data_IF_695944371414
#
_entry.id   IF_695944371414
#
_cell.length_a   1.000
_cell.length_b   1.000
_cell.length_c   1.000
_cell.angle_alpha   90.00
_cell.angle_beta   90.00
_cell.angle_gamma   90.00
#
_symmetry.space_group_name_H-M   'P 1'
#
loop_
_entity.id
_entity.type
_entity.pdbx_description
1 polymer ?
#
# COMPACT_ATOMS: atom_id res chain seq x y z
N UNK A 1 -63.81 30.91 -19.95
CA UNK A 1 -62.05 30.92 -20.62
C UNK A 1 -61.10 30.21 -19.74
N UNK A 2 -60.63 28.82 -20.41
CA UNK A 2 -60.59 27.37 -19.68
C UNK A 2 -58.97 27.97 -19.50
N UNK A 3 -58.96 26.79 -18.02
CA UNK A 3 -57.36 26.79 -17.62
C UNK A 3 -57.44 25.81 -16.93
N UNK A 4 -57.13 24.74 -17.22
CA UNK A 4 -56.48 23.25 -17.95
C UNK A 4 -54.88 23.23 -16.87
N UNK A 5 -55.13 22.89 -15.48
CA UNK A 5 -53.45 22.65 -14.98
C UNK A 5 -53.12 21.22 -15.21
N UNK A 6 -52.51 20.93 -16.13
CA UNK A 6 -51.51 19.86 -16.17
C UNK A 6 -50.30 19.17 -14.53
N UNK A 7 -50.60 18.47 -13.45
CA UNK A 7 -50.16 18.58 -12.98
C UNK A 7 -48.86 17.00 -13.30
N UNK A 8 -47.75 17.58 -13.51
CA UNK A 8 -46.57 16.47 -14.06
C UNK A 8 -46.19 15.82 -11.95
N UNK A 9 -46.69 14.34 -12.49
CA UNK A 9 -46.19 13.61 -11.07
C UNK A 9 -44.36 13.55 -11.58
N UNK A 10 -43.39 14.34 -11.24
CA UNK A 10 -42.28 13.24 -11.11
C UNK A 10 -41.82 12.50 -9.82
N UNK A 11 -41.77 11.57 -10.55
CA UNK A 11 -41.25 9.75 -9.77
C UNK A 11 -39.58 9.98 -9.62
N UNK A 12 -39.01 10.66 -8.20
CA UNK A 12 -37.90 10.76 -8.29
C UNK A 12 -37.45 9.20 -8.03
N UNK A 13 -36.93 8.16 -8.89
CA UNK A 13 -36.09 7.05 -8.55
C UNK A 13 -35.39 7.55 -7.43
N UNK A 14 -35.30 7.72 -6.03
CA UNK A 14 -33.58 7.40 -5.22
C UNK A 14 -33.20 6.23 -5.50
N UNK A 15 -31.92 5.98 -6.07
CA UNK A 15 -31.43 4.81 -6.13
C UNK A 15 -30.15 4.70 -4.91
N UNK A 16 -30.85 4.15 -3.88
CA UNK A 16 -29.85 4.10 -2.69
C UNK A 16 -28.89 3.06 -2.47
N UNK A 17 -27.64 3.48 -3.34
CA UNK A 17 -26.95 2.90 -3.40
C UNK A 17 -26.24 2.70 -2.40
N UNK A 18 -26.33 1.95 -1.64
CA UNK A 18 -25.46 1.81 -0.05
C UNK A 18 -23.79 1.62 -0.16
N UNK A 19 -23.85 2.50 -1.18
CA UNK A 19 -22.03 1.84 -1.09
C UNK A 19 -21.48 1.56 -0.10
N UNK A 20 -20.88 0.50 0.01
CA UNK A 20 -20.34 -0.54 1.36
C UNK A 20 -19.09 0.36 1.48
N UNK A 21 -19.44 0.71 2.83
CA UNK A 21 -18.20 1.94 3.19
C UNK A 21 -17.12 0.72 3.52
N UNK A 22 -15.91 0.63 2.49
CA UNK A 22 -15.08 -0.75 2.75
C UNK A 22 -13.92 0.09 3.70
N UNK A 23 -13.67 -0.65 4.71
CA UNK A 23 -13.11 -0.90 5.81
C UNK A 23 -11.66 -0.75 5.30
N UNK A 24 -11.03 0.81 5.51
CA UNK A 24 -9.86 1.48 5.26
C UNK A 24 -8.46 0.94 6.30
N UNK A 25 -7.62 0.45 5.91
CA UNK A 25 -6.45 0.16 7.53
C UNK A 25 -5.59 0.24 6.82
N UNK A 26 -4.66 0.79 7.65
CA UNK A 26 -4.03 1.15 7.68
C UNK A 26 -2.22 0.29 7.02
N UNK A 27 -1.83 0.69 6.05
CA UNK A 27 -0.32 0.00 6.21
C UNK A 27 0.96 -0.04 7.27
N UNK A 28 1.07 -1.32 8.35
CA UNK A 28 1.92 -1.28 9.25
C UNK A 28 3.73 -0.94 8.66
N UNK A 29 4.13 -0.14 9.15
CA UNK A 29 5.73 -0.11 8.99
C UNK A 29 6.50 -1.66 9.63
N UNK A 30 7.49 -1.79 9.14
CA UNK A 30 8.26 -2.47 9.25
C UNK A 30 9.36 -2.10 9.06
N UNK A 31 10.74 -2.88 9.41
CA UNK A 31 12.03 -2.79 8.89
C UNK A 31 12.88 -3.78 8.88
N UNK A 32 12.86 -5.00 7.92
CA UNK A 32 14.06 -6.35 7.46
C UNK A 32 15.98 -6.00 8.60
N UNK A 33 15.81 -4.86 8.06
CA UNK A 33 17.28 -5.08 9.17
C UNK A 33 17.25 -5.58 11.10
N UNK A 34 15.71 -5.05 11.26
CA UNK A 34 15.46 -5.65 12.57
C UNK A 34 14.73 -6.64 12.61
N UNK A 35 14.80 -7.75 13.22
CA UNK A 35 14.09 -8.90 12.89
C UNK A 35 12.58 -8.40 13.92
N UNK A 36 11.33 -8.84 12.95
CA UNK A 36 9.91 -9.14 13.33
C UNK A 36 8.87 -10.07 13.08
N UNK A 37 8.04 -10.29 13.83
CA UNK A 37 7.03 -11.26 13.50
C UNK A 37 6.52 -11.34 12.19
N UNK A 38 6.21 -9.81 11.04
CA UNK A 38 6.47 -10.15 10.11
C UNK A 38 7.11 -10.21 9.21
N UNK A 39 8.90 -10.30 9.76
CA UNK A 39 9.46 -10.88 9.20
C UNK A 39 9.97 -12.13 8.08
N UNK A 40 9.39 -13.07 8.08
CA UNK A 40 9.77 -14.07 7.65
C UNK A 40 8.67 -14.02 6.73
N UNK A 41 7.29 -13.64 6.83
CA UNK A 41 6.96 -13.51 5.23
C UNK A 41 6.77 -12.32 4.46
N UNK A 42 6.97 -10.80 5.33
CA UNK A 42 7.86 -10.32 3.50
C UNK A 42 9.13 -10.60 3.53
N UNK A 43 10.21 -11.49 4.04
CA UNK A 43 11.24 -11.85 3.11
C UNK A 43 11.00 -13.08 2.34
N UNK A 44 9.84 -13.62 2.41
CA UNK A 44 8.96 -14.64 1.08
C UNK A 44 8.58 -13.45 0.09
N UNK A 45 7.82 -12.78 0.90
CA UNK A 45 7.12 -12.15 -0.39
C UNK A 45 8.18 -10.96 -1.27
N UNK A 46 9.21 -10.77 -0.36
CA UNK A 46 9.97 -9.44 -1.64
C UNK A 46 11.91 -10.13 -1.74
N UNK A 47 12.03 -11.07 -1.37
CA UNK A 47 13.22 -12.24 -1.49
C UNK A 47 14.50 -11.49 -2.40
N UNK A 48 13.68 -11.81 -3.91
CA UNK A 48 14.48 -11.20 -5.00
C UNK A 48 14.91 -9.57 -4.65
N UNK A 49 14.02 -8.62 -4.43
CA UNK A 49 14.51 -7.49 -4.50
C UNK A 49 15.37 -6.78 -2.98
N UNK A 50 14.74 -7.75 -2.02
CA UNK A 50 16.00 -8.05 -0.47
C UNK A 50 17.54 -8.31 -1.05
N UNK A 51 17.43 -9.83 -1.63
CA UNK A 51 18.76 -9.96 -2.42
C UNK A 51 19.65 -9.05 -3.00
N UNK A 52 18.58 -8.63 -4.31
CA UNK A 52 19.43 -7.21 -5.29
C UNK A 52 19.73 -6.52 -4.80
N UNK A 53 19.04 -5.68 -3.49
CA UNK A 53 19.52 -4.25 -2.77
C UNK A 53 20.92 -4.84 -1.92
N UNK A 54 20.90 -6.13 -1.16
CA UNK A 54 21.83 -6.45 -0.59
C UNK A 54 23.25 -6.63 -1.75
N UNK A 55 23.04 -7.00 -2.19
CA UNK A 55 23.93 -6.89 -3.98
C UNK A 55 24.32 -5.99 -3.81
N UNK A 56 23.55 -4.76 -4.51
CA UNK A 56 23.92 -3.58 -4.59
C UNK A 56 24.77 -2.78 -3.63
N UNK A 57 24.57 -3.04 -2.46
CA UNK A 57 25.70 -2.33 -1.46
C UNK A 57 26.72 -3.00 -0.78
N UNK A 58 26.93 -4.47 -1.12
CA UNK A 58 28.18 -4.81 -0.66
C UNK A 58 28.81 -5.05 -2.14
N UNK A 59 28.78 -5.50 -3.47
CA UNK A 59 29.52 -5.52 -4.16
C UNK A 59 29.65 -4.51 -5.52
N UNK A 60 28.46 -3.09 -5.00
CA UNK A 60 28.77 -1.83 -6.12
C UNK A 60 28.98 -0.90 -5.34
N UNK A 61 28.54 -0.59 -4.05
CA UNK A 61 28.83 0.56 -3.10
C UNK A 61 29.86 0.06 -2.23
N UNK A 62 30.46 -1.35 -2.01
CA UNK A 62 31.46 -1.76 -0.75
C UNK A 62 31.27 -0.87 0.11
N UNK A 63 30.29 -1.20 0.76
CA UNK A 63 30.00 -0.28 2.03
C UNK A 63 29.75 -1.65 3.42
N UNK A 64 31.09 -1.24 3.85
CA UNK A 64 31.35 -2.30 5.06
C UNK A 64 30.51 -2.72 6.33
N UNK A 65 29.44 -1.72 6.27
CA UNK A 65 28.26 -1.95 7.03
C UNK A 65 27.16 -2.89 6.73
N UNK A 66 27.28 -3.13 5.82
CA UNK A 66 25.96 -4.26 4.66
C UNK A 66 26.18 -5.59 4.20
N UNK A 67 28.20 -5.47 4.59
CA UNK A 67 29.15 -6.82 4.30
C UNK A 67 27.72 -7.96 5.14
N UNK A 68 26.97 -8.18 5.74
CA UNK A 68 25.92 -9.01 6.39
C UNK A 68 24.79 -8.75 6.55
N UNK A 69 23.87 -9.16 6.90
CA UNK A 69 22.56 -9.22 6.90
C UNK A 69 21.97 -8.22 5.93
N UNK A 70 20.76 -7.37 6.34
CA UNK A 70 20.07 -6.98 5.42
C UNK A 70 20.62 -5.40 5.06
N UNK A 71 20.36 -4.75 3.81
CA UNK A 71 20.51 -3.67 3.31
C UNK A 71 19.60 -2.78 3.87
N UNK A 72 19.38 -1.33 3.96
CA UNK A 72 18.43 -1.00 4.46
C UNK A 72 17.55 -1.30 3.52
N UNK A 73 16.14 -1.69 3.73
CA UNK A 73 14.93 -2.29 3.56
C UNK A 73 13.93 -2.09 4.63
N UNK A 74 13.02 -1.03 4.74
CA UNK A 74 11.47 -0.81 4.69
C UNK A 74 10.38 -1.58 4.14
N UNK A 75 9.10 -1.59 4.99
CA UNK A 75 8.06 -2.14 4.28
C UNK A 75 6.98 -1.22 4.71
N UNK A 76 5.77 -1.67 4.27
CA UNK A 76 4.36 -1.03 4.90
C UNK A 76 3.67 -2.68 4.50
N UNK A 77 2.69 -3.21 5.16
CA UNK A 77 2.16 -4.40 5.08
C UNK A 77 0.59 -4.10 5.81
N UNK A 78 -0.09 -4.91 5.00
CA UNK A 78 -1.44 -5.48 5.48
C UNK A 78 -1.85 -6.62 5.13
N UNK A 79 -2.35 -7.64 5.62
CA UNK A 79 -3.02 -8.62 5.67
C UNK A 79 -4.94 -9.16 6.10
N UNK A 80 -5.81 -9.02 4.85
CA UNK A 80 -7.04 -9.28 4.70
C UNK A 80 -7.23 -10.48 5.16
N UNK A 81 -8.12 -11.37 5.77
CA UNK A 81 -8.59 -12.71 5.51
C UNK A 81 -9.87 -12.87 5.00
N UNK A 82 -10.11 -13.72 4.19
CA UNK A 82 -11.28 -14.18 3.15
C UNK A 82 -11.25 -15.58 3.17
N UNK A 83 -12.46 -16.05 4.04
CA UNK A 83 -12.86 -17.20 4.09
C UNK A 83 -10.89 -18.23 4.72
N UNK A 84 -10.58 -18.80 4.08
CA UNK A 84 -9.49 -19.08 3.61
C UNK A 84 -7.94 -18.92 3.40
N UNK A 85 -8.40 -17.99 2.15
CA UNK A 85 -7.56 -17.06 1.55
C UNK A 85 -7.01 -15.76 2.81
N UNK A 86 -5.46 -15.60 2.73
CA UNK A 86 -5.17 -14.53 2.77
C UNK A 86 -4.34 -13.33 1.86
N UNK A 87 -4.60 -12.27 2.32
CA UNK A 87 -4.70 -11.40 0.26
C UNK A 87 -3.70 -9.92 1.56
N UNK A 88 -2.06 -10.54 1.55
CA UNK A 88 -1.22 -9.50 2.07
C UNK A 88 -0.84 -8.70 0.74
N UNK A 89 -0.96 -7.13 1.39
CA UNK A 89 -0.92 -6.26 0.58
C UNK A 89 0.57 -5.72 1.20
N UNK A 90 1.64 -5.88 0.63
CA UNK A 90 2.50 -4.32 1.14
C UNK A 90 3.52 -4.07 -0.43
N UNK A 91 4.01 -2.95 0.20
CA UNK A 91 4.98 -1.80 -0.59
C UNK A 91 6.19 -2.45 -0.01
N UNK A 92 7.22 -1.94 -0.20
CA UNK A 92 8.91 -2.21 0.14
C UNK A 92 9.68 -0.96 -0.66
N UNK A 93 10.56 -0.33 0.33
CA UNK A 93 11.03 0.87 0.46
C UNK A 93 12.54 0.49 0.46
N UNK A 94 13.17 0.47 -0.69
CA UNK A 94 15.07 -0.13 -0.93
C UNK A 94 15.25 0.90 -1.60
N UNK A 95 16.71 0.68 -1.83
CA UNK A 95 17.56 1.90 -2.66
C UNK A 95 17.34 1.66 -4.08
N UNK A 96 17.52 2.94 -4.87
CA UNK A 96 16.96 2.60 -6.52
C UNK A 96 15.53 1.90 -7.20
N UNK A 97 14.83 1.49 -6.39
CA UNK A 97 13.43 0.85 -6.53
C UNK A 97 12.14 1.59 -5.94
N UNK A 98 12.36 2.66 -5.51
CA UNK A 98 11.55 3.85 -5.46
C UNK A 98 11.96 4.96 -5.85
N UNK A 99 10.65 5.61 -7.10
CA UNK A 99 11.16 6.88 -7.22
C UNK A 99 10.29 8.03 -6.67
N UNK A 100 11.07 9.31 -6.18
CA UNK A 100 10.88 10.04 -5.70
C UNK A 100 10.64 10.48 -4.42
N UNK A 101 10.83 9.11 -3.36
CA UNK A 101 10.71 8.95 -1.84
C UNK A 101 11.71 9.98 -1.37
N UNK A 102 11.93 10.19 -0.43
CA UNK A 102 12.76 11.14 0.93
C UNK A 102 14.08 10.93 0.14
N UNK A 103 14.71 9.15 -0.36
CA UNK A 103 15.74 9.11 -0.36
C UNK A 103 16.97 9.46 -2.07
N UNK A 104 15.93 10.44 -2.95
CA UNK A 104 15.85 11.05 -3.98
C UNK A 104 16.90 12.52 -3.61
N UNK A 105 17.87 12.41 -4.46
CA UNK A 105 18.54 13.92 -4.70
C UNK A 105 17.70 15.32 -4.80
N UNK A 106 16.77 14.54 -5.33
CA UNK A 106 15.55 15.66 -6.10
C UNK A 106 14.43 15.52 -5.35
N UNK A 107 14.32 14.93 -4.13
CA UNK A 107 12.43 14.47 -3.43
C UNK A 107 12.24 15.84 -3.11
N UNK A 108 10.98 16.70 -2.98
CA UNK A 108 10.43 17.41 -2.19
C UNK A 108 8.91 16.66 -1.96
N UNK A 109 9.14 15.27 -2.44
CA UNK A 109 7.82 14.48 -1.93
C UNK A 109 7.97 13.99 -0.34
N UNK A 110 6.80 13.96 0.23
CA UNK A 110 6.95 13.43 1.51
C UNK A 110 6.66 11.67 1.61
N UNK A 111 6.67 10.78 -0.09
CA UNK A 111 5.87 9.76 -0.14
C UNK A 111 7.04 9.16 -1.16
N UNK A 112 7.70 7.63 -1.60
CA UNK A 112 7.78 7.25 -2.45
C UNK A 112 7.24 6.42 -3.54
N UNK A 113 7.20 6.47 -4.79
CA UNK A 113 6.63 5.59 -6.04
C UNK A 113 7.20 4.03 -5.69
N UNK A 114 6.87 3.15 -4.73
CA UNK A 114 7.73 2.27 -4.82
C UNK A 114 6.67 0.62 -5.26
N UNK A 115 7.46 -0.49 -5.39
CA UNK A 115 7.00 -1.47 -5.59
C UNK A 115 6.44 -2.60 -5.07
N UNK A 116 4.86 -2.28 -5.38
CA UNK A 116 3.68 -3.11 -4.69
C UNK A 116 3.61 -4.46 -5.23
N UNK A 117 3.24 -5.53 -4.23
CA UNK A 117 2.42 -6.76 -4.47
C UNK A 117 1.37 -7.02 -3.50
N UNK A 118 0.34 -7.53 -4.21
CA UNK A 118 -0.68 -8.25 -3.31
C UNK A 118 -0.47 -9.70 -3.40
N UNK A 119 -0.58 -10.25 -2.71
CA UNK A 119 -0.33 -11.98 -2.41
C UNK A 119 -1.53 -12.70 -1.54
N UNK A 120 -2.09 -12.80 -2.70
CA UNK A 120 -3.37 -14.24 -2.50
C UNK A 120 -2.63 -15.36 -1.89
N UNK A 121 -3.00 -16.20 -0.59
CA UNK A 121 -2.45 -17.23 0.07
C UNK A 121 -3.61 -17.91 0.20
N UNK A 122 -3.73 -19.09 0.19
CA UNK A 122 -4.85 -20.28 0.59
C UNK A 122 -4.38 -21.78 0.27
N UNK A 123 -6.03 -22.88 -0.36
CA UNK A 123 -5.34 -23.80 0.06
C UNK A 123 -4.93 -24.44 -1.35
N UNK A 124 -5.11 -23.94 -2.40
CA UNK A 124 -4.77 -24.05 -4.23
C UNK A 124 -3.37 -23.18 -4.24
N UNK A 125 -2.43 -22.69 -3.01
CA UNK A 125 -1.32 -21.99 -3.40
C UNK A 125 -1.30 -20.10 -3.10
N UNK A 126 -0.65 -19.68 -3.48
CA UNK A 126 -0.11 -18.37 -3.83
C UNK A 126 -0.13 -18.03 -4.59
N UNK A 127 -0.53 -16.63 -5.37
CA UNK A 127 -0.49 -15.71 -6.68
C UNK A 127 0.18 -14.59 -5.47
N UNK A 128 0.28 -14.00 -6.63
CA UNK A 128 1.27 -12.39 -6.39
C UNK A 128 0.96 -11.32 -7.56
N UNK A 129 0.17 -10.27 -7.34
CA UNK A 129 0.11 -9.17 -8.36
C UNK A 129 1.15 -8.80 -7.94
N UNK A 130 1.68 -7.88 -9.54
CA UNK A 130 3.33 -6.72 -9.11
C UNK A 130 2.80 -5.67 -9.92
N UNK A 131 2.66 -4.92 -8.90
CA UNK A 131 2.60 -3.34 -9.28
C UNK A 131 3.50 -1.72 -8.53
N UNK A 132 3.12 -0.90 -8.82
CA UNK A 132 3.51 -0.01 -7.73
C UNK A 132 2.38 0.87 -7.20
N UNK A 133 2.86 1.60 -6.11
CA UNK A 133 2.16 2.38 -4.93
C UNK A 133 2.91 3.30 -4.29
N UNK A 134 2.16 4.82 -3.41
CA UNK A 134 2.87 5.66 -2.64
C UNK A 134 3.15 4.60 -1.33
N UNK A 135 4.25 4.81 -1.49
CA UNK A 135 5.17 4.48 0.12
C UNK A 135 4.76 6.10 1.46
N UNK A 136 4.25 5.95 1.73
CA UNK A 136 4.09 7.13 2.58
C UNK A 136 3.34 6.48 4.02
N UNK A 137 4.24 7.09 4.83
CA UNK A 137 4.46 6.72 6.54
C UNK A 137 5.02 7.53 7.65
N UNK A 138 4.38 7.86 8.72
CA UNK A 138 5.12 8.40 9.64
C UNK A 138 6.12 7.42 10.68
N UNK A 139 7.11 7.24 10.56
CA UNK A 139 7.88 6.20 11.04
C UNK A 139 7.47 5.95 13.01
N UNK A 140 7.95 4.93 12.88
CA UNK A 140 7.81 4.87 14.78
C UNK A 140 8.95 5.87 15.18
N UNK A 141 8.19 6.61 16.53
CA UNK A 141 9.30 8.04 16.85
C UNK A 141 9.94 8.93 16.00
N UNK A 142 9.14 9.37 15.18
CA UNK A 142 8.98 10.36 14.11
C UNK A 142 9.03 11.58 15.00
N UNK A 143 9.67 12.72 15.08
CA UNK A 143 9.74 13.92 16.00
C UNK A 143 8.62 14.98 15.27
N UNK A 144 8.17 14.88 14.27
CA UNK A 144 7.83 15.76 13.64
C UNK A 144 5.91 15.87 14.39
N UNK A 145 5.54 15.02 14.91
CA UNK A 145 4.19 14.93 15.52
C UNK A 145 3.09 15.05 14.65
N UNK A 146 3.34 14.44 13.34
CA UNK A 146 2.46 14.24 12.24
C UNK A 146 1.57 12.75 13.01
N UNK A 147 0.32 12.85 12.94
CA UNK A 147 -0.87 11.77 12.96
C UNK A 147 -0.57 10.90 11.80
N UNK A 148 0.15 9.37 12.03
CA UNK A 148 0.14 8.74 11.21
C UNK A 148 -1.31 8.48 10.49
N UNK A 149 -2.49 8.53 11.39
CA UNK A 149 -3.49 8.19 10.95
C UNK A 149 -4.02 9.04 9.86
N UNK A 150 -3.22 9.91 9.39
CA UNK A 150 -3.52 11.33 8.63
C UNK A 150 -2.12 11.05 7.49
N UNK A 151 -1.32 10.56 8.29
CA UNK A 151 -0.39 10.49 6.70
C UNK A 151 0.40 9.02 6.84
N UNK A 152 -0.73 8.55 6.15
CA UNK A 152 -0.06 6.68 5.76
C UNK A 152 -0.20 6.36 4.59
N UNK A 153 -0.23 5.31 3.89
CA UNK A 153 -0.89 4.44 3.11
C UNK A 153 -1.81 3.30 3.51
N UNK A 154 -2.97 3.69 3.28
CA UNK A 154 -3.93 2.42 3.42
C UNK A 154 -4.04 1.54 2.22
N UNK A 155 -4.74 0.38 2.45
CA UNK A 155 -5.38 -0.71 1.88
C UNK A 155 -6.84 -0.59 2.07
N UNK A 156 -7.96 -1.02 1.59
CA UNK A 156 -9.21 -1.48 1.57
C UNK A 156 -9.34 -2.86 0.70
N UNK A 157 -10.16 -3.62 1.12
CA UNK A 157 -10.62 -4.92 0.38
C UNK A 157 -11.96 -5.29 -0.20
N UNK A 158 -12.05 -5.98 -1.33
CA UNK A 158 -13.41 -5.64 -1.97
C UNK A 158 -13.56 -7.10 -1.98
N UNK A 159 -14.57 -7.87 -1.37
CA UNK A 159 -14.94 -9.56 -1.54
C UNK A 159 -15.69 -9.78 -2.60
N UNK A 160 -16.70 -8.68 -3.21
CA UNK A 160 -17.30 -8.95 -4.01
C UNK A 160 -16.85 -8.97 -5.26
N UNK A 161 -16.23 -8.02 -5.15
CA UNK A 161 -15.03 -7.39 -6.81
C UNK A 161 -13.84 -8.15 -6.67
N UNK A 162 -13.55 -8.92 -5.42
CA UNK A 162 -11.94 -9.43 -5.66
C UNK A 162 -10.60 -8.53 -5.71
N UNK A 163 -10.86 -7.41 -5.49
CA UNK A 163 -10.32 -6.03 -5.67
C UNK A 163 -9.42 -5.48 -3.95
N UNK A 164 -8.34 -5.21 -4.48
CA UNK A 164 -7.56 -4.26 -3.50
C UNK A 164 -7.27 -3.03 -3.82
N UNK A 165 -7.95 -1.81 -3.16
CA UNK A 165 -7.50 -0.71 -3.15
C UNK A 165 -6.08 0.20 -2.51
N UNK A 166 -5.38 0.55 -3.10
CA UNK A 166 -4.84 1.50 -2.22
C UNK A 166 -4.40 3.09 -2.26
N UNK A 167 -4.46 3.59 -0.97
CA UNK A 167 -4.11 4.90 -1.58
C UNK A 167 -3.81 5.40 -0.49
N UNK A 168 -2.78 6.39 -0.67
CA UNK A 168 -1.95 7.61 0.11
C UNK A 168 -2.40 8.77 0.50
N UNK A 169 -2.41 8.91 1.97
CA UNK A 169 -3.30 9.99 2.44
C UNK A 169 -2.16 11.46 2.94
N UNK A 170 -2.16 12.10 2.67
CA UNK A 170 -1.27 13.65 3.44
C UNK A 170 -2.16 14.38 3.80
N UNK A 171 -2.33 14.85 5.45
CA UNK A 171 -3.19 15.14 5.67
C UNK A 171 -4.75 15.18 6.35
N UNK A 172 -4.69 13.62 5.81
CA UNK A 172 -6.15 13.35 5.57
C UNK A 172 -6.74 13.50 4.07
N UNK A 173 -5.80 13.84 3.31
CA UNK A 173 -5.87 13.90 2.10
C UNK A 173 -5.61 13.16 0.96
N UNK A 174 -6.05 12.28 0.18
CA UNK A 174 -5.65 11.91 -1.31
C UNK A 174 -5.05 12.36 -1.71
N UNK A 175 -3.43 11.90 -1.95
CA UNK A 175 -2.51 12.54 -2.91
C UNK A 175 -2.71 11.98 -4.08
N UNK A 176 -2.56 13.01 -5.09
CA UNK A 176 -2.69 12.89 -6.66
C UNK A 176 -1.89 11.81 -6.93
N UNK A 177 -2.10 11.20 -7.99
CA UNK A 177 -1.62 9.91 -8.48
C UNK A 177 -1.36 8.53 -7.28
N UNK A 178 -1.92 8.80 -5.83
CA UNK A 178 -1.26 7.91 -5.01
C UNK A 178 -2.55 7.09 -5.19
N UNK A 179 -3.58 6.58 -5.56
CA UNK A 179 -4.22 5.94 -5.95
C UNK A 179 -4.66 4.68 -6.96
N UNK A 180 -4.64 3.40 -6.39
CA UNK A 180 -4.74 2.25 -7.24
C UNK A 180 -5.25 1.21 -6.74
N UNK A 181 -6.31 0.90 -7.58
CA UNK A 181 -7.25 -0.71 -7.54
C UNK A 181 -6.58 -1.64 -8.44
N UNK A 182 -6.41 -2.83 -7.42
CA UNK A 182 -5.51 -4.18 -7.69
C UNK A 182 -6.90 -4.98 -8.30
N UNK A 183 -6.86 -5.54 -8.97
CA UNK A 183 -7.95 -6.76 -9.39
C UNK A 183 -6.94 -8.06 -8.57
N UNK A 184 -7.66 -9.17 -7.89
CA UNK A 184 -6.71 -10.20 -7.62
C UNK A 184 -7.53 -11.76 -7.85
N UNK A 185 -6.63 -12.41 -8.61
CA UNK A 185 -7.23 -13.59 -9.00
C UNK A 185 -7.35 -14.77 -7.92
#
# INVERSE_FOLDING_TARGET
>A
MMKTLLTFLAATFALSGAALAQDWQVLTYGNLRKPSAETPAMTQIWGDLIADNNRYFRDELKDPRFKTGNAPAEFLSHTFTDGQEQITVSLINIARRCDNGANSASSTDIHGICPLRVVVTGPGGSKTTRTTGCFLVVPPGDPSGLDPRKNATFAAYDPKQRTVTIRALRDGRPLNGCTATVKIS
#
